data_IF_671187616810
#
_entry.id   IF_671187616810
#
_cell.length_a   1.000
_cell.length_b   1.000
_cell.length_c   1.000
_cell.angle_alpha   90.00
_cell.angle_beta   90.00
_cell.angle_gamma   90.00
#
_symmetry.space_group_name_H-M   'P 1'
#
loop_
_entity.id
_entity.type
_entity.pdbx_description
1 polymer ?
#
# COMPACT_ATOMS: atom_id res chain seq x y z
N UNK A 1 18.15 26.01 3.57
CA UNK A 1 18.83 25.92 2.21
C UNK A 1 20.03 24.78 2.18
N UNK A 2 21.20 24.97 3.14
CA UNK A 2 22.50 24.38 3.28
C UNK A 2 22.81 22.98 3.24
N UNK A 3 21.43 22.38 4.05
CA UNK A 3 21.17 20.84 3.79
C UNK A 3 21.14 20.19 2.29
N UNK A 4 20.25 20.85 1.36
CA UNK A 4 19.78 20.87 0.28
C UNK A 4 21.07 20.71 -0.92
N UNK A 5 21.94 21.27 -0.35
CA UNK A 5 23.09 20.87 -0.93
C UNK A 5 23.96 19.85 -1.12
N UNK A 6 23.80 19.12 -0.35
CA UNK A 6 24.60 17.90 -0.03
C UNK A 6 23.90 16.76 -1.11
N UNK A 7 22.78 16.79 -1.32
CA UNK A 7 21.79 16.06 -2.44
C UNK A 7 22.74 15.86 -3.89
N UNK A 8 23.90 14.89 -4.05
CA UNK A 8 24.00 14.68 -5.61
C UNK A 8 22.37 14.39 -6.46
N UNK A 9 22.43 15.40 -7.06
CA UNK A 9 20.93 15.21 -8.01
C UNK A 9 21.14 14.09 -8.85
N UNK A 10 21.73 13.55 -9.65
CA UNK A 10 21.61 12.68 -10.52
C UNK A 10 21.65 10.94 -9.48
N UNK A 11 22.79 11.32 -8.74
CA UNK A 11 22.39 10.32 -8.16
C UNK A 11 21.44 9.83 -7.01
N UNK A 12 20.69 10.71 -6.62
CA UNK A 12 19.68 10.83 -5.96
C UNK A 12 18.23 10.78 -7.37
N UNK A 13 17.91 11.33 -7.90
CA UNK A 13 17.27 10.55 -9.73
C UNK A 13 16.98 9.26 -9.81
N UNK A 14 18.39 9.01 -9.89
CA UNK A 14 18.62 7.11 -10.16
C UNK A 14 17.86 6.31 -9.00
N UNK A 15 18.08 6.71 -7.74
CA UNK A 15 17.47 6.29 -6.74
C UNK A 15 16.18 6.22 -6.55
N UNK A 16 15.63 7.24 -6.87
CA UNK A 16 14.29 7.48 -7.01
C UNK A 16 13.66 6.33 -7.97
N UNK A 17 14.37 6.75 -9.32
CA UNK A 17 13.76 5.74 -10.27
C UNK A 17 13.85 4.20 -9.99
N UNK A 18 14.73 3.98 -9.16
CA UNK A 18 14.96 2.17 -8.85
C UNK A 18 13.49 1.95 -7.87
N UNK A 19 13.69 3.25 -6.35
CA UNK A 19 12.84 2.85 -6.12
C UNK A 19 11.22 2.90 -6.72
N UNK A 20 11.31 3.77 -7.54
CA UNK A 20 9.73 3.09 -8.27
C UNK A 20 9.32 2.50 -8.87
N UNK A 21 10.15 1.48 -9.48
CA UNK A 21 10.72 1.00 -10.57
C UNK A 21 9.75 -0.33 -9.59
N UNK A 22 10.92 -0.92 -8.20
CA UNK A 22 10.61 -2.08 -7.18
C UNK A 22 9.11 -1.77 -6.85
N UNK A 23 9.15 -0.47 -6.20
CA UNK A 23 7.37 -0.32 -5.79
C UNK A 23 6.22 -0.64 -6.66
N UNK A 24 6.63 -0.92 -7.63
CA UNK A 24 5.58 -0.70 -8.79
C UNK A 24 5.40 -2.03 -9.07
N UNK A 25 6.58 -3.38 -9.37
CA UNK A 25 7.19 -4.97 -9.36
C UNK A 25 6.24 -5.22 -7.84
N UNK A 26 6.66 -4.70 -7.14
CA UNK A 26 5.67 -5.31 -5.50
C UNK A 26 4.69 -4.78 -5.42
N UNK A 27 4.02 -3.75 -5.93
CA UNK A 27 2.25 -3.82 -6.21
C UNK A 27 1.84 -4.89 -6.69
N UNK A 28 2.38 -5.07 -8.25
CA UNK A 28 1.78 -5.57 -9.07
C UNK A 28 1.58 -7.05 -8.37
N UNK A 29 3.37 -7.59 -7.66
CA UNK A 29 3.37 -8.93 -7.35
C UNK A 29 2.10 -8.86 -6.37
N UNK A 30 1.73 -8.35 -5.50
CA UNK A 30 0.47 -8.27 -4.14
C UNK A 30 -0.53 -8.62 -5.06
N UNK A 31 -0.86 -7.29 -6.25
CA UNK A 31 -2.38 -8.12 -7.05
C UNK A 31 -2.53 -9.07 -7.61
N UNK A 32 -0.94 -9.91 -8.12
CA UNK A 32 -1.13 -11.07 -8.38
C UNK A 32 -1.56 -12.05 -7.23
N UNK A 33 -0.58 -11.94 -6.26
CA UNK A 33 -0.86 -13.26 -5.15
C UNK A 33 -2.22 -12.78 -4.40
N UNK A 34 -2.83 -11.94 -4.83
CA UNK A 34 -5.00 -12.05 -4.65
C UNK A 34 -5.63 -12.63 -5.61
N UNK A 35 -4.82 -12.67 -6.96
CA UNK A 35 -5.91 -13.52 -7.79
C UNK A 35 -5.89 -12.05 -8.99
N UNK A 36 -5.71 -11.04 -8.98
CA UNK A 36 -5.83 -10.06 -9.54
C UNK A 36 -4.79 -9.81 -11.32
N UNK A 37 -5.41 -9.59 -12.20
CA UNK A 37 -4.51 -9.27 -13.08
C UNK A 37 -4.05 -7.71 -13.42
N UNK A 38 -4.13 -6.83 -12.55
CA UNK A 38 -4.07 -5.73 -12.14
C UNK A 38 -4.34 -4.81 -10.80
N UNK A 39 -3.87 -3.89 -10.53
CA UNK A 39 -3.37 -3.01 -9.38
C UNK A 39 -5.08 -2.97 -8.88
N UNK A 40 -5.18 -2.25 -10.08
CA UNK A 40 -7.19 -1.51 -10.04
C UNK A 40 -7.98 -2.59 -10.01
N UNK A 41 -7.87 -3.87 -10.27
CA UNK A 41 -8.97 -4.67 -10.17
C UNK A 41 -8.77 -5.16 -8.44
N UNK A 42 -8.01 -4.54 -7.50
CA UNK A 42 -8.46 -5.04 -6.07
C UNK A 42 -9.95 -4.62 -5.51
N UNK A 43 -10.19 -5.30 -4.48
CA UNK A 43 -11.60 -5.09 -4.13
C UNK A 43 -11.45 -5.28 -3.00
N UNK A 44 -12.08 -4.93 -1.99
CA UNK A 44 -12.24 -4.77 -0.36
C UNK A 44 -12.04 -6.04 0.03
N UNK A 45 -12.65 -6.99 -0.37
CA UNK A 45 -12.98 -8.51 0.38
C UNK A 45 -11.20 -8.72 -0.39
N UNK A 46 -10.18 -8.82 -0.94
CA UNK A 46 -8.81 -8.77 -1.23
C UNK A 46 -8.02 -8.00 0.44
N UNK A 47 -8.74 -7.78 0.72
CA UNK A 47 -7.59 -6.87 1.73
C UNK A 47 -7.65 -6.95 2.94
N UNK A 48 -6.57 -6.49 4.50
CA UNK A 48 -6.44 -6.79 5.71
C UNK A 48 -6.32 -5.10 6.03
N UNK A 49 -6.47 -5.15 7.32
CA UNK A 49 -5.70 -3.87 7.86
C UNK A 49 -5.07 -4.42 8.88
N UNK A 50 -3.69 -3.75 9.06
CA UNK A 50 -2.86 -4.28 10.40
C UNK A 50 -3.32 -3.57 11.80
N UNK A 51 -4.14 -2.33 11.62
CA UNK A 51 -4.69 -1.16 12.80
C UNK A 51 -6.18 -1.23 12.76
N UNK A 52 -6.79 -0.69 13.96
CA UNK A 52 -7.85 -0.90 13.84
C UNK A 52 -8.78 0.38 13.50
N UNK A 53 -7.62 1.05 12.91
CA UNK A 53 -7.72 2.48 12.59
C UNK A 53 -8.23 2.49 11.29
N UNK A 54 -7.27 1.93 11.11
CA UNK A 54 -7.06 1.47 9.23
C UNK A 54 -8.17 0.75 8.98
N UNK A 55 -8.99 -0.42 9.65
CA UNK A 55 -9.71 -1.36 9.68
C UNK A 55 -10.79 -0.12 9.33
N UNK A 56 -11.41 0.03 10.41
CA UNK A 56 -12.58 1.54 10.87
C UNK A 56 -12.41 2.30 9.30
N UNK A 57 -11.53 3.11 8.77
CA UNK A 57 -11.03 3.84 7.84
C UNK A 57 -11.65 3.49 6.41
N UNK A 58 -11.11 2.58 6.31
CA UNK A 58 -10.93 1.66 5.22
C UNK A 58 -12.16 0.60 5.22
N UNK A 59 -12.89 0.76 6.11
CA UNK A 59 -13.61 -0.32 5.73
C UNK A 59 -13.57 -1.69 5.89
N UNK A 60 -12.19 -2.78 5.87
CA UNK A 60 -11.77 -3.55 5.21
C UNK A 60 -11.42 -4.37 6.85
N UNK A 61 -11.81 -5.31 7.24
CA UNK A 61 -11.70 -6.68 8.31
C UNK A 61 -10.12 -6.00 8.73
N UNK A 62 -10.05 -6.40 10.39
CA UNK A 62 -8.55 -6.68 10.75
C UNK A 62 -8.50 -7.71 10.61
N UNK A 63 -6.69 -7.90 10.50
CA UNK A 63 -5.80 -8.87 10.13
C UNK A 63 -6.18 -10.44 10.99
N UNK A 64 -5.82 -11.38 10.94
CA UNK A 64 -6.49 -11.96 11.57
C UNK A 64 -8.41 -12.43 12.10
N UNK A 65 -8.79 -11.38 11.68
CA UNK A 65 -10.13 -11.52 12.04
C UNK A 65 -11.27 -11.16 10.63
N UNK A 66 -12.52 -11.68 10.99
CA UNK A 66 -13.22 -11.02 9.93
C UNK A 66 -14.07 -9.83 11.02
N UNK A 67 -13.72 -8.92 11.66
CA UNK A 67 -13.85 -8.19 12.86
C UNK A 67 -14.23 -6.58 11.55
N UNK A 68 -14.53 -5.73 11.57
CA UNK A 68 -14.76 -4.32 11.08
C UNK A 68 -15.16 -3.45 12.32
N UNK A 69 -14.17 -2.64 12.84
CA UNK A 69 -14.94 -2.05 13.60
C UNK A 69 -15.42 -0.83 12.54
N UNK A 70 -16.54 -0.27 13.70
CA UNK A 70 -17.95 0.72 13.16
C UNK A 70 -18.92 -0.13 12.25
N UNK A 71 -18.69 -1.40 11.27
CA UNK A 71 -19.48 -1.73 10.77
C UNK A 71 -20.78 -2.68 11.22
N UNK A 72 -20.90 -2.47 12.75
CA UNK A 72 -21.79 -3.24 13.34
C UNK A 72 -23.47 -2.14 13.32
N UNK A 73 -24.03 -1.97 12.46
CA UNK A 73 -25.36 -1.04 12.63
C UNK A 73 -25.41 0.10 13.75
N UNK A 74 -25.27 1.20 12.41
CA UNK A 74 -26.17 2.04 13.02
C UNK A 74 -27.84 2.09 12.43
#
# INVERSE_FOLDING_TARGET
>A
PDLAKRLDPIGAGRRLANFLSVLTLETQTIARAAGKSHVHNLEPEDLVALTVEAAAMAGVPLAGTNWIPGAEKR
#
